data_IF_976816851013
#
_entry.id   IF_976816851013
#
_cell.length_a   1.000
_cell.length_b   1.000
_cell.length_c   1.000
_cell.angle_alpha   90.00
_cell.angle_beta   90.00
_cell.angle_gamma   90.00
#
_symmetry.space_group_name_H-M   'P 1'
#
loop_
_entity.id
_entity.type
_entity.pdbx_description
1 polymer ?
#
# COMPACT_ATOMS: atom_id res chain seq x y z
N UNK A 1 14.88 -4.26 -30.27
CA UNK A 1 14.06 -4.16 -29.25
C UNK A 1 14.30 -5.25 -28.03
N UNK A 2 15.08 -4.37 -26.56
CA UNK A 2 15.10 -4.71 -25.29
C UNK A 2 13.95 -4.39 -24.87
N UNK A 3 13.36 -5.85 -24.79
CA UNK A 3 12.00 -6.07 -23.43
C UNK A 3 12.43 -5.73 -22.59
N UNK A 4 11.94 -4.44 -21.99
CA UNK A 4 12.70 -4.04 -20.60
C UNK A 4 11.71 -5.17 -19.86
N UNK A 5 12.45 -6.79 -19.82
CA UNK A 5 11.63 -7.73 -18.40
C UNK A 5 11.60 -6.70 -17.59
N UNK A 6 9.81 -6.89 -16.71
CA UNK A 6 9.67 -5.92 -15.65
C UNK A 6 10.66 -6.56 -14.60
N UNK A 7 11.12 -5.52 -14.11
CA UNK A 7 12.44 -6.36 -12.68
C UNK A 7 11.18 -6.61 -11.92
N UNK A 8 12.01 -7.53 -11.46
CA UNK A 8 11.47 -8.57 -10.27
C UNK A 8 10.24 -8.05 -9.27
N UNK A 9 8.86 -8.34 -9.57
CA UNK A 9 7.88 -7.94 -8.86
C UNK A 9 7.65 -8.24 -7.71
N UNK A 10 8.35 -6.88 -6.92
CA UNK A 10 8.24 -7.08 -5.77
C UNK A 10 7.09 -7.84 -4.66
N UNK A 11 7.50 -8.73 -4.43
CA UNK A 11 6.20 -9.18 -3.40
C UNK A 11 6.03 -8.36 -2.02
N UNK A 12 5.16 -7.73 -2.14
CA UNK A 12 5.05 -6.66 -0.80
C UNK A 12 3.85 -6.71 0.09
N UNK A 13 3.39 -7.30 1.29
CA UNK A 13 2.54 -7.11 2.01
C UNK A 13 2.64 -5.92 2.89
N UNK A 14 0.78 -5.08 2.79
CA UNK A 14 0.54 -4.15 3.44
C UNK A 14 -0.53 -5.07 4.64
N UNK A 15 -0.43 -4.66 6.00
CA UNK A 15 -1.15 -5.11 7.19
C UNK A 15 -1.49 -3.46 7.58
N UNK A 16 -2.65 -3.21 7.62
CA UNK A 16 -3.56 -1.94 7.77
C UNK A 16 -3.94 -2.42 9.36
N UNK A 17 -4.32 -1.24 9.92
CA UNK A 17 -4.42 -1.40 11.29
C UNK A 17 -5.63 -0.28 11.44
N UNK A 18 -6.65 -0.33 12.52
CA UNK A 18 -7.77 0.29 12.79
C UNK A 18 -7.68 1.59 13.36
N UNK A 19 -6.76 1.52 13.95
CA UNK A 19 -6.00 3.10 14.16
C UNK A 19 -5.18 3.72 13.42
N UNK A 20 -5.14 2.94 12.20
CA UNK A 20 -4.67 3.98 10.97
C UNK A 20 -2.79 3.53 10.56
N UNK A 21 -2.60 2.98 11.80
CA UNK A 21 -1.09 2.19 11.09
C UNK A 21 -0.80 1.41 10.40
N UNK A 22 0.19 1.27 9.49
CA UNK A 22 0.41 -0.02 8.47
C UNK A 22 1.79 -0.01 8.39
N UNK A 23 1.86 -1.65 8.47
CA UNK A 23 3.02 -2.39 7.96
C UNK A 23 2.87 -2.86 6.91
N UNK A 24 4.06 -2.53 6.43
CA UNK A 24 4.67 -2.74 4.78
C UNK A 24 6.21 -3.63 5.02
N UNK A 25 5.58 -5.27 4.56
CA UNK A 25 6.78 -6.09 4.60
C UNK A 25 7.21 -6.41 3.17
N UNK A 26 8.14 -6.63 2.72
CA UNK A 26 8.72 -6.94 1.33
C UNK A 26 9.01 -8.39 1.83
N UNK A 27 8.60 -9.00 1.29
CA UNK A 27 8.42 -10.89 1.49
C UNK A 27 9.77 -11.22 0.87
N UNK A 28 10.28 -10.91 -0.06
CA UNK A 28 11.92 -11.33 -0.78
C UNK A 28 12.90 -11.33 0.39
N UNK A 29 12.81 -10.02 1.23
CA UNK A 29 13.83 -9.75 2.10
C UNK A 29 13.59 -10.50 3.61
N UNK A 30 12.33 -9.88 3.91
CA UNK A 30 11.47 -10.18 5.04
C UNK A 30 11.60 -8.43 5.89
N UNK A 31 11.86 -7.76 5.17
CA UNK A 31 12.32 -5.98 6.02
C UNK A 31 10.97 -5.20 6.17
N UNK A 32 11.02 -4.56 7.16
CA UNK A 32 10.10 -3.73 6.95
C UNK A 32 10.38 -2.46 6.17
N UNK A 33 9.65 -2.19 5.28
CA UNK A 33 9.31 -1.26 4.59
C UNK A 33 8.91 0.20 4.76
N UNK A 34 9.32 1.46 4.86
CA UNK A 34 8.65 3.03 4.87
C UNK A 34 7.72 3.15 3.52
N UNK A 35 6.89 3.72 3.61
CA UNK A 35 6.02 4.37 2.14
C UNK A 35 7.18 4.97 1.41
N UNK A 36 8.00 5.52 1.92
CA UNK A 36 8.97 6.82 1.15
C UNK A 36 9.93 5.38 0.11
N UNK A 37 9.52 4.25 0.44
CA UNK A 37 10.25 3.19 -0.22
C UNK A 37 9.51 2.46 -1.62
N UNK A 38 8.19 2.91 -1.36
CA UNK A 38 7.46 2.19 -2.43
C UNK A 38 7.20 3.17 -3.53
N UNK A 39 7.24 2.17 -4.62
CA UNK A 39 7.35 3.12 -5.89
C UNK A 39 6.03 1.87 -6.43
N UNK A 40 5.70 2.81 -7.74
CA UNK A 40 4.49 2.11 -8.99
C UNK A 40 3.47 1.71 -8.22
N UNK A 41 3.22 0.27 -8.73
CA UNK A 41 1.41 0.07 -8.79
C UNK A 41 1.38 0.03 -6.93
N UNK A 42 2.52 -0.12 -6.25
CA UNK A 42 2.45 -0.60 -4.33
C UNK A 42 2.32 0.84 -3.84
N UNK A 43 3.23 1.72 -4.42
CA UNK A 43 2.43 2.91 -3.83
C UNK A 43 1.15 3.87 -3.79
N UNK A 44 0.94 3.59 -5.06
CA UNK A 44 -0.46 4.05 -5.10
C UNK A 44 -1.62 3.52 -4.68
N UNK A 45 -1.71 1.97 -4.54
CA UNK A 45 -1.79 1.09 -4.02
C UNK A 45 -2.10 1.44 -1.99
N UNK A 46 -1.02 1.86 -1.16
CA UNK A 46 -1.28 2.44 -0.30
C UNK A 46 -1.75 3.93 -0.02
N UNK A 47 -1.51 4.81 -1.31
CA UNK A 47 -1.84 5.88 -1.67
C UNK A 47 -3.31 5.62 -0.90
N UNK A 48 -4.34 5.29 -2.14
CA UNK A 48 -5.30 5.04 -2.33
C UNK A 48 -6.55 4.88 -0.71
N UNK A 49 -5.91 3.48 -0.22
CA UNK A 49 -5.58 3.08 0.86
C UNK A 49 -5.93 3.99 2.76
N UNK A 50 -4.47 5.14 2.18
CA UNK A 50 -4.87 5.99 3.19
C UNK A 50 -5.56 6.97 2.62
N UNK A 51 -6.08 7.38 1.75
CA UNK A 51 -7.08 8.39 1.40
C UNK A 51 -8.21 8.13 1.94
N UNK A 52 -8.34 6.92 1.64
CA UNK A 52 -10.38 6.02 2.11
C UNK A 52 -10.06 5.96 3.82
N UNK A 53 -8.63 5.93 4.18
CA UNK A 53 -9.55 5.78 5.69
C UNK A 53 -9.22 7.29 6.44
N UNK A 54 -8.50 8.43 6.10
CA UNK A 54 -8.55 9.39 6.29
C UNK A 54 -10.06 10.17 6.02
N UNK A 55 -10.55 9.39 5.18
CA UNK A 55 -11.97 10.07 4.67
C UNK A 55 -12.63 9.62 5.96
N UNK A 56 -12.87 8.17 5.95
CA UNK A 56 -13.41 7.97 6.86
C UNK A 56 -13.40 8.13 8.41
N UNK A 57 -12.77 8.45 8.79
CA UNK A 57 -11.87 9.35 9.82
C UNK A 57 -12.64 10.52 10.11
N UNK A 58 -12.40 11.44 8.88
CA UNK A 58 -12.57 12.49 8.73
C UNK A 58 -14.43 12.83 9.17
N UNK A 59 -14.75 12.08 7.90
CA UNK A 59 -16.21 12.23 7.22
C UNK A 59 -17.13 11.64 8.02
N UNK A 60 -16.64 10.61 8.81
CA UNK A 60 -17.39 9.40 9.00
C UNK A 60 -18.28 8.24 7.89
N UNK A 61 -18.06 8.86 6.85
CA UNK A 61 -18.84 7.98 6.04
C UNK A 61 -18.21 6.58 5.62
N UNK A 62 -19.30 5.87 6.16
CA UNK A 62 -18.76 3.96 5.74
C UNK A 62 -19.00 4.17 4.18
N UNK A 63 -17.88 3.42 3.17
CA UNK A 63 -17.66 3.29 1.97
C UNK A 63 -19.09 2.29 1.96
N UNK A 64 -19.91 2.86 0.89
CA UNK A 64 -21.10 2.27 0.61
C UNK A 64 -20.75 0.54 -0.19
N UNK A 65 -21.14 -0.27 0.60
CA UNK A 65 -20.84 -2.05 0.30
C UNK A 65 -22.06 -1.84 -0.66
N UNK A 66 -21.50 -1.73 -2.36
CA UNK A 66 -22.13 -2.33 -3.37
C UNK A 66 -22.58 -3.98 -3.12
#
# INVERSE_FOLDING_TARGET
>A
MVDRLPGPMRDITFKFYTDGSVVITDNATGRELQPSELSGPALQFFVDRRISYIKKKIFGFPEQTA
#
